data_IF_831960712402
#
_entry.id   IF_831960712402
#
_cell.length_a   1.000
_cell.length_b   1.000
_cell.length_c   1.000
_cell.angle_alpha   90.00
_cell.angle_beta   90.00
_cell.angle_gamma   90.00
#
_symmetry.space_group_name_H-M   'P 1'
#
loop_
_entity.id
_entity.type
_entity.pdbx_description
1 polymer ?
#
# COMPACT_ATOMS: atom_id res chain seq x y z
N UNK A 1 -21.03 13.24 11.79
CA UNK A 1 -20.78 11.86 10.92
C UNK A 1 -19.71 11.56 11.24
N UNK A 2 -19.39 10.23 11.99
CA UNK A 2 -18.22 9.86 12.95
C UNK A 2 -16.94 9.47 11.79
N UNK A 3 -15.55 10.28 11.65
CA UNK A 3 -14.62 10.21 10.77
C UNK A 3 -13.91 9.26 11.39
N UNK A 4 -13.61 8.16 10.66
CA UNK A 4 -12.65 7.19 11.03
C UNK A 4 -11.16 7.44 10.75
N UNK A 5 -10.89 8.59 11.38
CA UNK A 5 -9.58 9.24 11.73
C UNK A 5 -8.51 8.14 12.49
N UNK A 6 -7.50 7.93 11.41
CA UNK A 6 -5.62 7.30 11.89
C UNK A 6 -6.08 5.64 12.10
N UNK A 7 -6.99 5.33 11.24
CA UNK A 7 -7.03 3.62 11.30
C UNK A 7 -5.88 2.93 10.51
N UNK A 8 -5.59 2.05 10.57
CA UNK A 8 -4.32 1.32 10.05
C UNK A 8 -5.31 0.39 8.54
N UNK A 9 -4.67 0.48 7.61
CA UNK A 9 -5.44 -0.23 6.44
C UNK A 9 -4.44 -1.28 5.66
N UNK A 10 -4.28 -2.50 5.85
CA UNK A 10 -3.25 -3.36 5.56
C UNK A 10 -3.82 -4.45 4.17
N UNK A 11 -2.73 -4.54 3.50
CA UNK A 11 -2.65 -5.62 2.60
C UNK A 11 -1.77 -6.56 2.62
N UNK A 12 -1.33 -7.41 2.05
CA UNK A 12 -0.33 -8.06 1.40
C UNK A 12 -0.09 -8.52 -0.14
N UNK A 13 1.12 -8.43 -0.27
CA UNK A 13 1.69 -8.60 -1.31
C UNK A 13 2.70 -9.59 -1.49
N UNK A 14 2.39 -10.68 -2.58
CA UNK A 14 3.62 -11.63 -2.52
C UNK A 14 4.30 -11.36 -3.86
N UNK A 15 5.51 -11.26 -3.74
CA UNK A 15 6.61 -10.81 -4.64
C UNK A 15 6.57 -12.16 -5.56
N UNK A 16 6.95 -12.00 -6.98
CA UNK A 16 6.74 -13.17 -7.64
C UNK A 16 7.67 -13.58 -9.09
N UNK A 17 8.34 -13.65 -9.63
CA UNK A 17 9.23 -13.92 -10.61
C UNK A 17 10.68 -12.91 -10.95
N UNK A 18 10.08 -11.35 -10.88
CA UNK A 18 11.51 -10.60 -10.34
C UNK A 18 11.46 -9.58 -9.41
N UNK A 19 12.61 -9.53 -8.96
CA UNK A 19 12.93 -8.67 -7.36
C UNK A 19 12.01 -7.46 -7.93
N UNK A 20 11.07 -6.81 -6.54
CA UNK A 20 10.48 -5.79 -6.72
C UNK A 20 11.26 -4.28 -6.18
N UNK A 21 11.04 -3.47 -7.35
CA UNK A 21 11.93 -2.06 -6.26
C UNK A 21 11.05 -1.02 -6.37
N UNK A 22 9.53 -1.47 -6.74
CA UNK A 22 8.71 -0.10 -5.79
C UNK A 22 7.21 -0.75 -6.31
N UNK A 23 6.72 -0.48 -5.18
CA UNK A 23 5.51 -0.66 -5.01
C UNK A 23 4.43 1.30 -5.13
N UNK A 24 3.75 0.78 -5.93
CA UNK A 24 2.46 2.18 -6.05
C UNK A 24 1.24 1.71 -5.78
N UNK A 25 0.43 2.72 -5.10
CA UNK A 25 -0.87 2.51 -4.45
C UNK A 25 -1.73 3.18 -4.98
N UNK A 26 -2.54 3.25 -5.97
CA UNK A 26 -3.45 4.54 -5.56
C UNK A 26 -4.72 5.00 -4.56
N UNK A 27 -4.64 6.20 -4.29
CA UNK A 27 -5.71 6.20 -3.29
C UNK A 27 -6.88 6.81 -4.05
N UNK A 28 -8.23 5.69 -3.13
CA UNK A 28 -9.36 6.83 -3.64
C UNK A 28 -9.36 8.09 -3.32
N UNK A 29 -10.40 8.91 -3.86
CA UNK A 29 -10.06 9.93 -4.03
C UNK A 29 -10.42 11.21 -2.36
N UNK A 30 -11.00 10.21 -1.90
CA UNK A 30 -11.40 10.99 -0.48
C UNK A 30 -10.59 10.17 0.74
N UNK A 31 -9.55 9.09 0.41
CA UNK A 31 -8.13 8.57 1.36
C UNK A 31 -6.93 9.41 1.25
N UNK A 32 -7.08 9.69 2.76
CA UNK A 32 -5.42 10.24 3.17
C UNK A 32 -4.70 9.02 3.73
N UNK A 33 -3.58 9.18 3.88
CA UNK A 33 -2.52 8.93 4.75
C UNK A 33 -1.88 9.41 5.82
N UNK A 34 -1.88 9.85 6.90
CA UNK A 34 -1.13 10.93 7.67
C UNK A 34 0.26 10.11 8.35
N UNK A 35 0.24 8.97 8.68
CA UNK A 35 1.56 8.72 9.40
C UNK A 35 2.22 8.12 8.31
N UNK A 36 2.17 7.60 7.31
CA UNK A 36 2.98 6.97 6.44
C UNK A 36 2.80 5.26 5.75
N UNK A 37 3.64 4.64 5.21
CA UNK A 37 3.45 3.27 5.18
C UNK A 37 4.44 2.26 5.84
N UNK A 38 4.18 1.53 6.45
CA UNK A 38 5.37 0.51 6.53
C UNK A 38 4.94 -0.78 5.98
N UNK A 39 5.89 -1.32 5.53
CA UNK A 39 6.51 -2.82 4.90
C UNK A 39 7.22 -3.67 5.72
N UNK A 40 6.74 -4.76 5.68
CA UNK A 40 7.75 -6.03 7.11
C UNK A 40 6.98 -7.41 5.74
N UNK A 41 8.47 -8.18 6.13
CA UNK A 41 8.23 -9.24 5.32
C UNK A 41 7.53 -10.49 6.18
N UNK A 42 7.54 -11.66 5.72
CA UNK A 42 6.89 -12.86 6.11
C UNK A 42 7.06 -13.08 8.03
N UNK A 43 8.66 -12.66 7.82
CA UNK A 43 8.88 -12.79 9.40
C UNK A 43 8.70 -11.94 10.39
N UNK A 44 8.25 -10.87 9.87
CA UNK A 44 8.24 -10.08 10.51
C UNK A 44 9.27 -8.50 10.74
N UNK A 45 10.33 -9.29 9.66
CA UNK A 45 11.14 -7.75 9.81
C UNK A 45 10.39 -6.23 8.71
N UNK A 46 10.77 -5.76 9.15
CA UNK A 46 10.69 -4.06 8.54
C UNK A 46 11.93 -4.18 6.83
N UNK A 47 11.09 -4.10 6.20
CA UNK A 47 11.97 -3.39 5.01
C UNK A 47 12.42 -2.31 4.44
N UNK A 48 13.63 -1.63 4.67
CA UNK A 48 13.68 -0.40 4.29
C UNK A 48 13.41 0.60 3.16
N UNK A 49 12.14 1.33 3.37
CA UNK A 49 11.78 1.97 1.83
C UNK A 49 11.89 3.39 2.23
N UNK A 50 11.49 4.14 1.20
CA UNK A 50 11.16 5.91 0.89
C UNK A 50 9.82 5.64 0.52
N UNK A 51 8.79 6.69 1.35
CA UNK A 51 7.29 6.62 1.31
C UNK A 51 7.11 8.00 0.96
N UNK A 52 6.50 7.86 -0.28
CA UNK A 52 5.84 9.28 -0.82
C UNK A 52 4.33 9.30 -1.13
N UNK A 53 3.76 10.11 -0.72
CA UNK A 53 2.20 10.23 -0.80
C UNK A 53 1.99 12.01 -1.85
N UNK A 54 1.14 11.49 -3.19
CA UNK A 54 0.83 13.08 -3.35
C UNK A 54 0.10 12.59 -4.79
N UNK A 55 -0.92 13.18 -5.08
CA UNK A 55 -1.78 13.45 -6.12
C UNK A 55 -2.47 12.10 -6.15
N UNK A 56 -3.40 11.57 -5.00
CA UNK A 56 -3.88 10.38 -4.80
C UNK A 56 -2.72 9.22 -5.39
N UNK A 57 -1.68 8.93 -5.02
CA UNK A 57 -0.63 8.07 -4.91
C UNK A 57 0.26 7.95 -4.05
N UNK A 58 0.52 6.79 -3.54
CA UNK A 58 1.04 6.36 -2.32
C UNK A 58 2.64 5.55 -3.32
N UNK A 59 3.57 5.90 -3.30
CA UNK A 59 4.97 5.03 -3.50
C UNK A 59 5.94 4.89 -2.58
N UNK A 60 5.92 3.29 -2.96
CA UNK A 60 6.90 2.90 -1.64
C UNK A 60 8.08 2.62 -2.45
N UNK A 61 9.28 3.03 -2.48
CA UNK A 61 10.34 2.91 -2.88
C UNK A 61 11.34 2.22 -2.43
N UNK A 62 12.16 0.86 -2.27
CA UNK A 62 12.65 -0.10 -1.46
C UNK A 62 13.99 0.69 -1.73
N UNK A 63 14.61 0.43 -0.44
CA UNK A 63 16.15 0.39 -0.25
C UNK A 63 17.09 -0.19 -1.32
N UNK A 64 16.23 -1.65 -1.12
CA UNK A 64 17.27 -2.61 -1.86
C UNK A 64 16.23 -3.31 -2.37
N UNK A 65 15.97 -3.76 -3.81
CA UNK A 65 15.07 -4.59 -4.25
C UNK A 65 14.66 -5.97 -3.36
N UNK A 66 13.32 -6.36 -3.11
CA UNK A 66 12.97 -7.37 -2.40
C UNK A 66 13.10 -8.42 -3.31
N UNK A 67 13.19 -9.59 -2.84
CA UNK A 67 13.55 -11.20 -3.85
C UNK A 67 12.29 -11.32 -3.82
N UNK A 68 11.87 -12.57 -5.37
CA UNK A 68 11.11 -12.83 -5.22
C UNK A 68 10.72 -13.77 -3.74
N UNK A 69 9.82 -14.66 -4.29
CA UNK A 69 8.76 -15.25 -2.81
C UNK A 69 8.93 -14.80 -1.49
N UNK A 70 9.16 -13.41 -1.37
CA UNK A 70 8.94 -12.61 -0.43
C UNK A 70 7.48 -12.54 -0.21
N UNK A 71 6.71 -12.77 1.01
CA UNK A 71 5.00 -12.17 1.25
C UNK A 71 5.44 -10.50 1.86
N UNK A 72 5.31 -9.36 1.28
CA UNK A 72 5.19 -8.47 1.78
C UNK A 72 3.84 -8.36 2.59
N UNK A 73 3.81 -7.20 3.78
CA UNK A 73 2.47 -7.27 4.40
C UNK A 73 3.01 -5.67 4.81
N UNK A 74 2.16 -4.82 3.83
CA UNK A 74 1.89 -3.66 3.87
C UNK A 74 0.40 -3.04 4.32
N UNK A 75 1.04 -1.95 5.72
CA UNK A 75 0.62 -1.47 6.65
C UNK A 75 0.27 0.32 6.03
N UNK A 76 -0.91 0.50 5.50
CA UNK A 76 -1.22 2.17 5.54
C UNK A 76 -1.86 2.94 6.95
N UNK A 77 -0.42 3.55 7.55
CA UNK A 77 -1.13 4.01 8.91
C UNK A 77 -1.62 5.17 9.01
N UNK A 78 -2.28 6.10 9.80
CA UNK A 78 -2.90 7.07 9.45
C UNK A 78 -4.07 7.12 8.92
N UNK A 79 -4.43 6.40 8.35
CA UNK A 79 -5.53 6.20 7.46
C UNK A 79 -6.85 7.26 7.49
N UNK A 80 -7.41 8.20 6.91
CA UNK A 80 -8.43 8.90 7.30
C UNK A 80 -9.40 8.68 6.13
N UNK A 81 -10.65 7.93 6.70
CA UNK A 81 -12.06 8.35 5.98
C UNK A 81 -13.38 9.36 6.20
N UNK A 82 -13.64 9.27 4.90
CA UNK A 82 -15.12 10.12 5.10
C UNK A 82 -16.00 9.37 6.24
N UNK A 83 -16.63 9.96 6.88
CA UNK A 83 -17.56 8.81 7.80
C UNK A 83 -19.08 8.51 6.94
N UNK A 84 -18.82 7.90 6.43
CA UNK A 84 -20.09 6.88 5.64
C UNK A 84 -19.35 5.47 5.20
N UNK A 85 -20.08 4.81 4.82
CA UNK A 85 -20.36 3.01 4.72
C UNK A 85 -19.72 3.25 3.44
N UNK A 86 -18.47 2.48 3.01
CA UNK A 86 -17.74 2.28 1.97
C UNK A 86 -16.62 1.54 1.32
N UNK A 87 -16.78 0.72 0.63
CA UNK A 87 -15.69 0.00 0.07
C UNK A 87 -14.45 0.57 -0.58
N UNK A 88 -13.60 1.08 0.09
CA UNK A 88 -12.38 1.38 -0.17
C UNK A 88 -11.31 0.52 -1.36
N UNK A 89 -11.32 0.78 -2.39
CA UNK A 89 -10.29 0.06 -3.43
C UNK A 89 -9.34 0.55 -3.93
N UNK A 90 -8.02 0.34 -3.35
CA UNK A 90 -7.07 0.22 -3.51
C UNK A 90 -6.09 -0.18 -4.71
N UNK A 91 -5.94 0.10 -5.71
CA UNK A 91 -4.96 -0.49 -7.21
C UNK A 91 -3.81 -0.39 -6.85
N UNK A 92 -3.04 -1.72 -6.59
CA UNK A 92 -1.72 -1.80 -6.26
C UNK A 92 -1.18 -1.76 -7.39
N UNK A 93 0.04 -1.39 -7.76
CA UNK A 93 0.93 -1.74 -8.78
C UNK A 93 2.44 -1.74 -8.86
N UNK A 94 3.29 -2.89 -9.19
CA UNK A 94 4.20 -2.66 -8.75
C UNK A 94 5.37 -2.52 -10.07
N UNK A 95 6.47 -2.58 -9.88
CA UNK A 95 7.71 -1.28 -10.55
C UNK A 95 8.81 -2.79 -10.03
N UNK A 96 9.41 -3.90 -11.25
CA UNK A 96 9.99 -4.95 -10.91
C UNK A 96 11.09 -4.92 -11.79
N UNK A 97 12.99 -5.01 -11.11
CA UNK A 97 13.88 -4.89 -11.77
C UNK A 97 14.11 -5.72 -12.91
N UNK A 98 14.42 -4.95 -13.67
CA UNK A 98 14.78 -5.41 -15.28
C UNK A 98 13.28 -5.39 -16.25
N UNK A 99 12.15 -4.39 -15.66
CA UNK A 99 10.86 -4.71 -16.66
C UNK A 99 11.03 -3.33 -16.84
N UNK A 100 10.06 -3.02 -17.85
CA UNK A 100 9.59 -1.44 -18.32
C UNK A 100 8.45 -1.07 -17.94
N UNK A 101 8.08 -0.18 -16.80
CA UNK A 101 6.92 0.46 -16.58
C UNK A 101 6.34 -0.45 -15.42
N UNK A 102 4.62 0.19 -15.15
CA UNK A 102 4.37 -0.59 -13.46
C UNK A 102 3.42 -1.31 -14.48
N UNK A 103 3.37 -2.29 -13.44
CA UNK A 103 2.45 -3.90 -13.57
C UNK A 103 1.01 -3.91 -12.84
N UNK A 104 0.39 -3.61 -13.12
CA UNK A 104 -1.50 -3.69 -12.05
C UNK A 104 -1.25 -5.37 -11.50
N UNK A 105 -1.20 -5.57 -10.34
CA UNK A 105 -0.94 -6.55 -9.19
C UNK A 105 -2.33 -7.39 -9.25
N UNK A 106 -3.23 -5.97 -8.78
CA UNK A 106 -4.58 -6.46 -7.99
C UNK A 106 -5.15 -4.98 -7.11
N UNK A 107 -6.03 -5.51 -6.73
CA UNK A 107 -6.53 -4.68 -5.96
C UNK A 107 -6.93 -4.58 -4.52
N UNK A 108 -6.72 -4.04 -3.68
CA UNK A 108 -7.07 -4.05 -1.96
C UNK A 108 -8.52 -3.69 -1.74
N UNK A 109 -9.14 -4.46 -1.39
CA UNK A 109 -10.61 -4.15 -0.62
C UNK A 109 -10.85 -3.58 0.66
N UNK A 110 -11.27 -2.82 1.61
CA UNK A 110 -10.98 -2.16 2.86
C UNK A 110 -12.67 -1.73 3.01
N UNK A 111 -13.38 -2.53 4.00
CA UNK A 111 -14.96 -1.82 3.88
C UNK A 111 -15.07 -1.38 5.37
N UNK A 112 -15.64 -0.18 5.18
CA UNK A 112 -15.81 0.80 6.67
C UNK A 112 -17.06 0.75 6.61
N UNK A 113 -17.64 0.79 8.06
CA UNK A 113 -19.04 0.98 8.37
C UNK A 113 -19.34 2.22 9.82
N UNK A 114 -20.32 3.10 9.15
CA UNK A 114 -20.41 3.68 10.60
C UNK A 114 -20.83 3.10 11.71
N UNK A 115 -20.65 3.44 12.75
CA UNK A 115 -20.99 3.15 14.32
C UNK A 115 -22.04 3.69 14.20
#
# INVERSE_FOLDING_TARGET
>A
SATFQGATHQFEVHVQGYPLSELSINLPEDIDINDGIEVKNQSGQEIPATVSIKDGNARVVFSQPVPPETTLKVAMQGVNTPGYDNTWQYMVFTKNVGLSGEIPIGMARILTYRD
#
